data_IF_835248990439
#
_entry.id   IF_835248990439
#
_cell.length_a   1.000
_cell.length_b   1.000
_cell.length_c   1.000
_cell.angle_alpha   90.00
_cell.angle_beta   90.00
_cell.angle_gamma   90.00
#
_symmetry.space_group_name_H-M   'P 1'
#
loop_
_entity.id
_entity.type
_entity.pdbx_description
1 polymer ?
#
# COMPACT_ATOMS: atom_id res chain seq x y z
N UNK A 1 31.57 -32.60 -16.52
CA UNK A 1 30.19 -32.26 -16.10
C UNK A 1 29.73 -30.79 -15.94
N UNK A 2 28.72 -30.95 -17.13
CA UNK A 2 28.28 -29.58 -17.77
C UNK A 2 28.02 -28.82 -16.85
N UNK A 3 28.21 -27.87 -16.39
CA UNK A 3 27.79 -26.65 -15.57
C UNK A 3 26.40 -26.43 -16.15
N UNK A 4 25.29 -25.69 -15.46
CA UNK A 4 24.15 -25.87 -15.55
C UNK A 4 24.50 -23.90 -16.06
N UNK A 5 23.38 -23.68 -16.55
CA UNK A 5 23.29 -22.60 -17.22
C UNK A 5 23.04 -21.40 -16.56
N UNK A 6 22.67 -21.78 -15.23
CA UNK A 6 22.61 -20.75 -14.14
C UNK A 6 24.05 -20.34 -13.75
N UNK A 7 24.83 -21.58 -13.68
CA UNK A 7 26.12 -21.17 -13.25
C UNK A 7 27.04 -20.51 -14.19
N UNK A 8 26.60 -20.48 -15.40
CA UNK A 8 27.43 -19.92 -16.48
C UNK A 8 27.28 -17.88 -16.47
N UNK A 9 25.84 -17.90 -16.16
CA UNK A 9 25.60 -16.59 -16.09
C UNK A 9 25.89 -15.97 -14.49
N UNK A 10 25.89 -16.48 -13.51
CA UNK A 10 26.87 -16.39 -12.25
C UNK A 10 28.03 -15.84 -12.32
N UNK A 11 29.33 -16.73 -13.05
CA UNK A 11 30.16 -16.60 -13.66
C UNK A 11 30.42 -15.38 -13.97
N UNK A 12 29.82 -15.45 -15.60
CA UNK A 12 29.49 -13.75 -16.37
C UNK A 12 29.35 -12.90 -15.54
N UNK A 13 28.34 -12.93 -14.71
CA UNK A 13 28.03 -11.67 -13.94
C UNK A 13 28.90 -11.20 -13.06
N UNK A 14 29.75 -12.12 -12.19
CA UNK A 14 30.43 -12.12 -11.43
C UNK A 14 32.50 -11.59 -12.13
N UNK A 15 31.93 -11.88 -12.92
CA UNK A 15 33.40 -11.10 -13.82
C UNK A 15 33.20 -9.57 -14.48
N UNK A 16 31.76 -9.16 -14.58
CA UNK A 16 31.67 -7.31 -14.50
C UNK A 16 32.18 -6.53 -13.32
N UNK A 17 32.49 -5.48 -13.91
CA UNK A 17 33.12 -4.40 -13.31
C UNK A 17 31.84 -3.95 -12.24
N UNK A 18 32.00 -3.50 -11.07
CA UNK A 18 31.19 -3.36 -9.72
C UNK A 18 29.95 -2.20 -10.69
N UNK A 19 30.64 -1.06 -11.17
CA UNK A 19 29.93 -0.16 -11.82
C UNK A 19 28.87 -0.64 -13.32
N UNK A 20 29.23 -1.84 -14.07
CA UNK A 20 28.24 -2.65 -14.94
C UNK A 20 27.12 -3.16 -13.83
N UNK A 21 27.25 -4.39 -13.00
CA UNK A 21 26.88 -4.54 -11.75
C UNK A 21 25.49 -4.30 -11.46
N UNK A 22 26.08 -2.79 -10.87
CA UNK A 22 24.66 -1.54 -10.54
C UNK A 22 24.02 -1.06 -11.40
N UNK A 23 24.72 -0.95 -12.65
CA UNK A 23 24.04 -0.10 -14.06
C UNK A 23 22.74 -1.49 -14.38
N UNK A 24 23.46 -2.46 -14.47
CA UNK A 24 22.40 -3.81 -14.89
C UNK A 24 21.12 -3.95 -13.72
N UNK A 25 21.32 -3.68 -12.21
CA UNK A 25 20.65 -3.91 -11.06
C UNK A 25 19.50 -2.79 -11.73
N UNK A 26 20.09 -1.72 -11.69
CA UNK A 26 19.20 -0.45 -12.02
C UNK A 26 18.28 -0.54 -13.35
N UNK A 27 18.43 -1.54 -14.32
CA UNK A 27 18.23 -1.30 -15.60
C UNK A 27 17.01 -2.68 -15.40
N UNK A 28 17.60 -3.40 -14.67
CA UNK A 28 15.92 -5.05 -14.60
C UNK A 28 15.15 -4.52 -13.29
N UNK A 29 15.52 -3.40 -12.12
CA UNK A 29 14.79 -3.37 -11.33
C UNK A 29 13.77 -2.06 -12.61
N UNK A 30 14.27 -1.24 -13.50
CA UNK A 30 12.96 -0.24 -14.09
C UNK A 30 12.47 -1.39 -14.80
N UNK A 31 13.14 -2.76 -15.73
CA UNK A 31 12.19 -3.36 -16.09
C UNK A 31 11.16 -4.09 -15.53
N UNK A 32 11.35 -4.28 -14.23
CA UNK A 32 10.23 -5.05 -12.97
C UNK A 32 9.11 -3.67 -13.13
N UNK A 33 9.38 -2.92 -13.06
CA UNK A 33 8.57 -1.33 -13.09
C UNK A 33 7.74 -1.26 -14.21
N UNK A 34 8.15 -1.80 -15.36
CA UNK A 34 7.26 -1.84 -16.68
C UNK A 34 6.92 -3.03 -17.02
N UNK A 35 6.77 -4.20 -16.21
CA UNK A 35 5.87 -4.86 -16.32
C UNK A 35 6.92 -6.52 -17.21
N UNK A 36 8.21 -5.79 -17.92
CA UNK A 36 8.75 -6.55 -19.02
C UNK A 36 9.72 -7.90 -18.53
N UNK A 37 9.39 -8.82 -19.09
CA UNK A 37 9.95 -9.71 -18.68
C UNK A 37 10.38 -10.39 -16.99
N UNK A 38 9.13 -9.82 -16.56
CA UNK A 38 9.36 -9.93 -14.94
C UNK A 38 10.13 -11.50 -14.18
N UNK A 39 9.99 -12.47 -14.96
CA UNK A 39 10.23 -14.06 -14.34
C UNK A 39 11.89 -13.98 -14.35
N UNK A 40 13.04 -13.31 -15.83
CA UNK A 40 14.02 -13.07 -16.25
C UNK A 40 14.64 -12.05 -15.77
N UNK A 41 14.01 -10.99 -15.42
CA UNK A 41 14.50 -9.56 -14.65
C UNK A 41 14.62 -10.10 -13.35
N UNK A 42 13.82 -10.78 -12.37
CA UNK A 42 13.66 -11.26 -10.81
C UNK A 42 14.86 -12.11 -10.68
N UNK A 43 14.75 -13.46 -11.87
CA UNK A 43 15.84 -14.31 -11.80
C UNK A 43 17.29 -13.54 -11.62
N UNK A 44 17.49 -12.57 -12.82
CA UNK A 44 19.11 -12.32 -12.44
C UNK A 44 19.42 -10.93 -12.10
N UNK A 45 18.29 -10.37 -11.24
CA UNK A 45 18.50 -9.17 -10.19
C UNK A 45 19.01 -10.40 -8.68
N UNK A 46 18.41 -11.50 -8.60
CA UNK A 46 18.59 -12.65 -7.41
C UNK A 46 19.68 -12.72 -7.73
N UNK A 47 20.30 -13.41 -8.92
CA UNK A 47 21.89 -14.03 -9.25
C UNK A 47 22.42 -12.48 -8.81
N UNK A 48 22.61 -11.77 -9.29
CA UNK A 48 23.27 -9.99 -9.27
C UNK A 48 23.42 -9.78 -7.87
N UNK A 49 22.58 -9.67 -7.00
CA UNK A 49 22.11 -9.81 -5.50
C UNK A 49 23.33 -10.33 -4.35
N UNK A 50 23.18 -11.67 -5.39
CA UNK A 50 23.86 -12.76 -4.27
C UNK A 50 25.85 -12.14 -5.12
N UNK A 51 25.51 -11.97 -5.66
CA UNK A 51 27.21 -11.55 -6.48
C UNK A 51 27.43 -10.20 -5.60
N UNK A 52 26.81 -8.60 -5.81
CA UNK A 52 27.08 -8.10 -5.04
C UNK A 52 26.85 -7.80 -3.57
N UNK A 53 26.32 -9.11 -2.81
CA UNK A 53 27.01 -9.19 -1.42
C UNK A 53 27.90 -10.16 -0.77
N UNK A 54 28.59 -10.56 -2.05
CA UNK A 54 30.02 -11.22 -1.75
C UNK A 54 30.90 -10.16 -1.86
N UNK A 55 30.87 -9.25 -2.42
CA UNK A 55 32.05 -8.24 -2.65
C UNK A 55 32.61 -7.24 -1.49
N UNK A 56 31.19 -6.90 -1.12
CA UNK A 56 31.10 -6.10 0.45
C UNK A 56 31.61 -6.75 1.74
N UNK A 57 32.32 -6.17 2.02
CA UNK A 57 33.53 -6.80 3.73
C UNK A 57 32.52 -7.18 4.48
N UNK A 58 31.12 -7.22 4.65
CA UNK A 58 29.87 -7.44 5.34
C UNK A 58 30.04 -9.00 5.58
N UNK A 59 30.70 -9.85 6.62
CA UNK A 59 30.84 -11.12 6.64
C UNK A 59 29.98 -11.15 8.65
N UNK A 60 29.21 -10.41 8.16
CA UNK A 60 28.04 -10.39 9.31
C UNK A 60 26.31 -10.57 8.50
N UNK A 61 25.72 -11.87 8.81
CA UNK A 61 24.44 -12.05 8.51
C UNK A 61 23.85 -10.78 9.04
N UNK A 62 22.51 -10.16 7.86
CA UNK A 62 22.18 -8.66 8.13
C UNK A 62 21.49 -9.46 9.43
N UNK A 63 21.03 -10.63 9.88
CA UNK A 63 20.03 -10.53 11.50
C UNK A 63 20.98 -10.27 12.44
N UNK A 64 22.43 -10.24 12.38
CA UNK A 64 23.57 -9.69 13.31
C UNK A 64 23.75 -8.31 13.31
N UNK A 65 23.24 -7.67 13.00
CA UNK A 65 23.61 -6.28 13.38
C UNK A 65 23.07 -5.29 14.56
N UNK A 66 23.96 -5.00 15.56
CA UNK A 66 23.45 -4.66 16.75
C UNK A 66 22.41 -3.73 17.16
N UNK A 67 22.27 -2.91 15.62
CA UNK A 67 20.73 -2.03 16.05
C UNK A 67 19.75 -2.87 15.61
N UNK A 68 19.83 -3.79 14.67
CA UNK A 68 18.43 -4.63 14.43
C UNK A 68 17.94 -5.41 15.72
N UNK A 69 18.77 -6.06 15.97
CA UNK A 69 18.82 -6.60 17.50
C UNK A 69 17.96 -5.96 18.39
N UNK A 70 18.78 -4.98 18.83
CA UNK A 70 18.62 -4.29 19.35
C UNK A 70 16.75 -3.35 19.34
N UNK A 71 16.17 -2.67 18.10
CA UNK A 71 14.98 -2.26 17.94
C UNK A 71 14.14 -3.27 17.34
N UNK A 72 14.50 -4.81 17.55
CA UNK A 72 12.95 -5.90 16.75
C UNK A 72 11.95 -6.12 17.65
N UNK A 73 11.73 -5.60 18.62
CA UNK A 73 10.65 -5.20 19.72
C UNK A 73 9.66 -3.88 19.28
N UNK A 74 10.55 -2.99 18.22
CA UNK A 74 9.52 -1.79 17.53
C UNK A 74 8.96 -2.49 16.33
N UNK A 75 9.05 -3.33 15.41
CA UNK A 75 8.84 -3.87 14.13
C UNK A 75 7.64 -3.73 13.93
N UNK A 76 6.40 -4.11 15.06
CA UNK A 76 5.27 -4.04 14.43
C UNK A 76 4.51 -2.88 14.59
N UNK A 77 5.54 -1.89 15.20
CA UNK A 77 5.16 -0.56 15.12
C UNK A 77 5.59 0.45 14.02
N UNK A 78 6.33 0.10 13.23
CA UNK A 78 7.43 0.83 12.33
C UNK A 78 6.32 1.48 10.82
N UNK A 79 6.56 2.46 11.11
CA UNK A 79 6.24 3.25 9.51
C UNK A 79 6.92 4.07 8.51
N UNK A 80 7.35 4.22 7.39
CA UNK A 80 7.72 5.04 6.83
C UNK A 80 8.01 6.05 6.72
N UNK A 81 9.39 6.90 6.23
CA UNK A 81 9.15 8.19 6.89
C UNK A 81 8.17 9.43 5.99
N UNK A 82 7.86 8.93 5.44
CA UNK A 82 6.97 9.91 4.16
C UNK A 82 5.92 9.86 5.28
N UNK A 83 5.45 9.21 5.78
CA UNK A 83 3.85 9.04 6.77
C UNK A 83 3.91 9.86 7.95
N UNK A 84 2.85 10.42 8.28
CA UNK A 84 2.43 10.94 9.78
C UNK A 84 2.47 9.69 10.48
N UNK A 85 2.85 9.49 11.69
CA UNK A 85 2.72 8.53 12.26
C UNK A 85 1.13 8.77 13.45
N UNK A 86 0.47 7.95 13.33
CA UNK A 86 -0.81 7.94 14.21
C UNK A 86 -0.52 7.55 15.52
N UNK A 87 -1.31 8.08 16.92
CA UNK A 87 -0.73 7.23 18.30
C UNK A 87 -0.09 5.51 17.97
N UNK A 88 0.70 5.19 18.56
CA UNK A 88 1.14 3.98 18.71
C UNK A 88 2.18 3.80 17.59
N UNK A 89 2.82 4.09 16.81
CA UNK A 89 3.65 4.08 15.45
C UNK A 89 4.98 4.60 15.97
N UNK A 90 5.79 4.32 15.27
CA UNK A 90 7.36 5.10 14.96
C UNK A 90 7.81 5.01 13.92
N UNK A 91 8.24 6.02 13.43
CA UNK A 91 9.09 6.31 11.99
C UNK A 91 10.56 5.33 12.13
N UNK A 92 10.38 4.87 11.13
CA UNK A 92 11.30 3.59 10.75
C UNK A 92 13.05 4.45 10.70
N UNK A 93 13.08 5.80 10.27
CA UNK A 93 14.13 6.81 10.09
C UNK A 93 14.60 7.01 11.18
N UNK A 94 13.81 7.61 12.22
CA UNK A 94 13.98 8.05 13.55
C UNK A 94 14.62 7.04 14.91
N UNK A 95 14.60 5.52 14.16
CA UNK A 95 15.85 4.54 14.82
C UNK A 95 17.33 4.82 14.74
N UNK A 96 17.48 5.53 13.16
CA UNK A 96 18.91 5.63 12.71
C UNK A 96 19.36 6.30 13.79
N UNK A 97 18.86 7.93 13.73
CA UNK A 97 18.85 8.73 14.57
C UNK A 97 19.01 8.48 16.35
N UNK A 98 18.68 7.50 16.24
CA UNK A 98 18.18 6.99 18.33
C UNK A 98 19.45 6.27 18.46
N UNK A 99 19.81 5.59 17.58
CA UNK A 99 21.29 4.69 17.49
C UNK A 99 22.29 5.30 17.65
N UNK A 100 22.49 6.02 16.54
CA UNK A 100 23.59 6.76 16.56
C UNK A 100 24.14 7.78 17.68
N UNK A 101 22.88 8.35 18.69
CA UNK A 101 22.86 9.18 19.50
C UNK A 101 23.37 8.15 21.14
N UNK A 102 22.64 6.67 21.01
CA UNK A 102 22.99 5.82 21.81
C UNK A 102 24.77 5.49 21.99
N UNK A 103 24.80 5.25 20.36
CA UNK A 103 26.48 4.46 20.08
C UNK A 103 27.74 6.28 20.36
N UNK A 104 26.73 7.38 20.52
CA UNK A 104 28.24 8.49 20.90
C UNK A 104 27.89 9.00 22.16
N UNK A 105 26.88 9.11 23.10
CA UNK A 105 26.31 9.61 24.05
C UNK A 105 25.76 9.28 25.06
N UNK A 106 24.97 8.22 24.73
CA UNK A 106 23.79 7.76 25.39
C UNK A 106 24.11 6.70 26.21
N UNK A 107 24.89 5.59 25.66
CA UNK A 107 25.25 4.49 26.53
C UNK A 107 26.61 3.88 25.57
N UNK A 108 27.14 4.67 25.32
CA UNK A 108 28.68 4.01 24.23
C UNK A 108 29.73 2.18 24.94
N UNK A 109 29.49 2.40 26.60
CA UNK A 109 29.82 1.41 27.13
C UNK A 109 29.52 0.13 26.41
N UNK A 110 27.69 0.22 26.72
CA UNK A 110 26.96 -0.97 26.97
C UNK A 110 27.14 -1.48 25.46
N UNK A 111 27.17 -0.19 24.67
CA UNK A 111 26.97 -0.52 23.10
C UNK A 111 28.17 -1.60 23.26
N UNK A 112 29.61 -1.23 22.80
CA UNK A 112 30.88 -1.68 23.03
C UNK A 112 30.43 -3.00 23.84
N UNK A 113 30.03 -2.96 24.76
CA UNK A 113 29.95 -4.69 26.07
C UNK A 113 29.17 -5.05 25.21
N UNK A 114 28.26 -5.34 24.57
CA UNK A 114 26.65 -5.96 23.42
C UNK A 114 27.56 -6.25 22.58
N UNK A 115 28.41 -5.26 21.25
CA UNK A 115 28.76 -5.88 19.84
C UNK A 115 30.09 -6.95 20.43
N UNK A 116 30.85 -6.89 21.54
CA UNK A 116 31.86 -7.83 21.92
C UNK A 116 30.96 -8.96 22.32
N UNK A 117 29.84 -9.17 22.89
CA UNK A 117 29.51 -10.52 23.59
C UNK A 117 29.10 -10.99 22.26
N UNK A 118 28.18 -9.83 21.19
CA UNK A 118 27.89 -10.63 19.71
C UNK A 118 28.55 -11.58 18.81
N UNK A 119 30.11 -10.54 19.21
CA UNK A 119 31.19 -11.37 18.06
C UNK A 119 31.42 -12.87 19.02
N UNK A 120 31.65 -13.35 20.51
CA UNK A 120 31.58 -14.09 21.03
C UNK A 120 30.61 -15.01 20.84
N UNK A 121 29.24 -14.68 20.76
CA UNK A 121 28.03 -15.79 20.84
C UNK A 121 27.72 -15.97 19.06
N UNK A 122 28.39 -15.62 18.47
CA UNK A 122 27.99 -15.77 16.88
C UNK A 122 27.31 -17.47 16.08
N UNK A 123 27.81 -18.40 17.53
CA UNK A 123 27.26 -20.10 17.24
C UNK A 123 26.61 -20.33 18.18
N UNK A 124 26.19 -19.04 19.41
CA UNK A 124 25.31 -19.41 20.92
C UNK A 124 23.60 -19.89 19.97
N UNK A 125 22.84 -20.03 21.06
CA UNK A 125 21.15 -20.39 20.67
C UNK A 125 20.76 -19.06 20.83
N UNK A 126 19.38 -18.31 20.17
CA UNK A 126 18.97 -17.56 19.64
C UNK A 126 18.88 -17.06 21.63
N UNK A 127 18.10 -17.66 22.38
CA UNK A 127 18.10 -17.42 24.06
C UNK A 127 19.16 -16.49 24.29
N UNK A 128 20.43 -17.13 24.27
CA UNK A 128 21.70 -16.16 24.81
C UNK A 128 21.43 -14.79 24.40
N UNK A 129 21.44 -14.87 23.10
CA UNK A 129 21.65 -13.38 22.39
C UNK A 129 20.48 -12.59 22.95
N UNK A 130 19.29 -13.21 23.10
CA UNK A 130 18.18 -12.20 23.43
C UNK A 130 18.69 -11.74 24.90
N UNK A 131 18.87 -12.89 25.77
CA UNK A 131 19.21 -12.31 26.89
C UNK A 131 20.08 -10.72 26.88
N UNK A 132 21.20 -10.95 26.36
CA UNK A 132 21.78 -9.21 26.07
C UNK A 132 21.31 -8.45 25.16
N UNK A 133 19.94 -8.57 23.99
CA UNK A 133 19.51 -7.79 23.64
C UNK A 133 18.75 -7.03 24.86
N UNK A 134 18.21 -7.72 25.65
CA UNK A 134 17.43 -7.33 26.60
C UNK A 134 17.89 -6.38 27.79
N UNK A 135 19.34 -6.78 27.74
CA UNK A 135 20.02 -6.32 29.30
C UNK A 135 20.30 -4.49 27.90
N UNK A 136 20.66 -4.54 27.07
CA UNK A 136 20.66 -3.46 26.48
C UNK A 136 19.92 -2.26 25.97
N UNK A 137 18.23 -3.35 25.83
CA UNK A 137 17.43 -2.19 25.87
C UNK A 137 16.92 -1.87 26.90
N UNK A 138 17.01 -2.38 28.33
CA UNK A 138 17.22 -1.52 29.70
C UNK A 138 17.54 -0.33 30.10
N UNK A 139 19.01 -0.76 29.33
CA UNK A 139 19.70 0.43 29.77
C UNK A 139 19.55 1.68 28.28
N UNK A 140 19.14 1.04 27.32
CA UNK A 140 18.79 2.43 26.13
C UNK A 140 17.54 3.02 26.96
N UNK A 141 16.81 2.71 27.57
CA UNK A 141 15.15 2.89 27.79
C UNK A 141 15.50 3.67 29.03
N UNK A 142 16.65 3.37 30.09
CA UNK A 142 17.21 4.11 30.60
C UNK A 142 17.91 5.08 30.79
N UNK A 143 19.14 4.97 29.60
CA UNK A 143 19.64 6.46 28.94
C UNK A 143 18.65 8.01 28.12
N UNK A 144 17.51 7.08 27.62
CA UNK A 144 16.39 7.75 27.45
C UNK A 144 15.67 8.59 28.13
N UNK A 145 15.31 7.73 29.49
CA UNK A 145 14.27 8.10 30.62
C UNK A 145 15.37 9.39 31.15
N UNK A 146 16.85 9.36 31.22
CA UNK A 146 17.42 10.56 31.93
C UNK A 146 17.39 11.49 31.13
N UNK A 147 17.48 11.55 29.78
CA UNK A 147 17.51 12.46 28.17
C UNK A 147 16.25 13.39 28.68
N UNK A 148 15.27 12.69 28.82
CA UNK A 148 13.50 13.01 28.69
C UNK A 148 13.12 13.66 30.28
N UNK A 149 13.85 12.88 31.25
CA UNK A 149 13.53 13.63 32.54
C UNK A 149 14.82 13.96 33.03
N UNK A 150 15.67 14.86 32.97
CA UNK A 150 17.12 15.46 33.17
C UNK A 150 16.88 16.17 34.89
N UNK A 151 18.24 15.76 35.39
CA UNK A 151 18.16 16.97 36.60
C UNK A 151 18.34 18.66 36.63
N UNK A 152 17.34 18.92 37.72
CA UNK A 152 17.09 20.25 37.67
C UNK A 152 18.47 21.09 37.02
N UNK A 153 18.62 21.90 36.16
CA UNK A 153 19.62 22.70 36.21
C UNK A 153 20.47 22.00 34.32
N UNK A 154 19.57 21.02 34.21
CA UNK A 154 20.37 21.05 32.50
C UNK A 154 19.12 21.00 31.79
N UNK A 155 19.47 21.61 30.35
CA UNK A 155 18.87 22.04 29.19
C UNK A 155 18.25 20.93 28.85
N UNK A 156 17.16 20.48 29.46
CA UNK A 156 16.55 19.35 27.77
C UNK A 156 16.76 19.75 26.67
N UNK A 157 15.94 21.24 26.26
CA UNK A 157 15.76 21.18 24.22
C UNK A 157 16.87 21.03 23.91
N UNK A 158 18.52 21.46 24.37
CA UNK A 158 19.21 21.01 24.12
C UNK A 158 19.81 19.98 24.13
N UNK A 159 20.03 19.25 24.72
CA UNK A 159 20.17 17.71 25.17
C UNK A 159 19.20 17.37 24.16
N UNK A 160 17.80 17.21 23.82
CA UNK A 160 17.37 16.45 23.40
C UNK A 160 17.63 16.68 21.59
N UNK A 161 18.33 18.22 21.08
CA UNK A 161 18.89 18.16 20.05
C UNK A 161 19.77 17.73 19.32
N UNK A 162 20.16 17.48 20.85
CA UNK A 162 21.55 16.05 19.92
C UNK A 162 21.15 14.15 19.64
N UNK A 163 19.85 14.50 19.92
CA UNK A 163 19.42 12.58 19.20
C UNK A 163 19.44 13.06 18.06
N UNK A 164 19.18 13.85 17.37
CA UNK A 164 18.59 13.89 15.66
C UNK A 164 17.62 15.24 15.51
N UNK A 165 17.17 14.94 14.27
CA UNK A 165 16.00 15.80 13.51
C UNK A 165 14.86 15.85 14.36
N UNK A 166 13.74 16.94 14.27
CA UNK A 166 12.82 17.08 15.05
C UNK A 166 12.32 15.80 15.06
N UNK A 167 11.63 14.74 14.18
CA UNK A 167 10.93 13.56 14.12
C UNK A 167 11.51 12.79 14.84
N UNK A 168 12.92 12.66 15.34
CA UNK A 168 13.49 11.59 16.10
C UNK A 168 13.16 11.85 17.54
N UNK A 169 13.47 12.86 17.79
CA UNK A 169 13.76 13.81 19.03
C UNK A 169 11.42 13.25 19.71
N UNK A 170 10.52 13.58 18.47
CA UNK A 170 9.05 12.76 18.66
C UNK A 170 9.01 11.45 19.22
N UNK A 171 9.99 11.16 18.54
CA UNK A 171 9.75 9.79 18.31
C UNK A 171 10.43 8.60 19.54
N UNK A 172 11.18 9.53 20.11
CA UNK A 172 12.20 9.17 21.37
C UNK A 172 11.26 8.86 22.65
N UNK A 173 10.38 9.83 23.19
CA UNK A 173 9.48 9.19 24.19
C UNK A 173 8.78 7.65 24.11
N UNK A 174 8.44 7.78 22.71
CA UNK A 174 7.45 6.15 22.62
C UNK A 174 8.67 5.16 22.59
N UNK A 175 9.82 5.39 22.03
CA UNK A 175 10.74 4.56 21.60
C UNK A 175 11.40 3.80 23.00
N UNK A 176 11.51 4.98 24.35
CA UNK A 176 11.99 4.20 25.33
C UNK A 176 10.66 3.63 26.30
N UNK A 177 10.02 4.16 26.07
CA UNK A 177 8.52 3.62 26.71
C UNK A 177 8.50 1.81 26.61
N UNK A 178 8.60 1.65 24.78
CA UNK A 178 8.22 0.45 24.55
C UNK A 178 9.93 -0.27 24.97
N UNK A 179 10.88 -0.42 25.24
CA UNK A 179 11.90 -0.47 25.31
C UNK A 179 12.07 -0.70 27.30
N UNK A 180 11.18 0.18 27.59
CA UNK A 180 11.13 -0.35 28.62
C UNK A 180 10.23 -1.17 29.53
N UNK A 181 8.99 -1.35 29.13
CA UNK A 181 8.16 -2.32 28.90
C UNK A 181 7.82 -3.48 28.17
N UNK A 182 9.23 -4.09 27.39
CA UNK A 182 8.99 -5.06 26.63
C UNK A 182 8.59 -6.22 27.21
N UNK A 183 8.81 -6.74 28.16
CA UNK A 183 8.27 -7.94 28.71
C UNK A 183 6.80 -7.48 28.95
N UNK A 184 6.47 -6.55 29.28
CA UNK A 184 4.43 -6.50 29.47
C UNK A 184 3.79 -6.60 27.64
N UNK A 185 4.78 -6.06 26.79
CA UNK A 185 4.36 -6.19 25.54
C UNK A 185 4.62 -7.52 24.48
N UNK A 186 5.43 -7.94 25.32
CA UNK A 186 5.58 -9.39 24.46
C UNK A 186 4.79 -10.42 25.28
N UNK A 187 4.76 -10.45 26.54
CA UNK A 187 3.47 -11.18 27.16
C UNK A 187 2.52 -10.94 26.66
N UNK A 188 1.84 -9.92 26.09
CA UNK A 188 0.35 -9.05 25.54
C UNK A 188 0.49 -10.02 24.09
N UNK A 189 1.33 -9.67 23.41
CA UNK A 189 1.40 -10.00 21.97
C UNK A 189 1.29 -11.79 22.25
N UNK A 190 2.31 -12.83 22.74
CA UNK A 190 2.10 -13.74 23.02
C UNK A 190 0.30 -13.97 23.60
N UNK A 191 -0.30 -13.21 23.13
CA UNK A 191 -2.10 -13.95 23.97
C UNK A 191 -2.68 -13.38 22.68
N UNK A 192 -2.65 -12.75 21.78
CA UNK A 192 -3.17 -12.42 20.88
C UNK A 192 -3.18 -13.75 19.89
N UNK A 193 -4.63 -13.93 19.43
CA UNK A 193 -4.73 -14.93 18.74
C UNK A 193 -3.67 -14.35 16.91
N UNK A 194 -3.67 -15.49 16.35
CA UNK A 194 -2.86 -15.56 15.28
C UNK A 194 -3.65 -14.37 13.92
N UNK A 195 -5.38 -14.60 13.87
CA UNK A 195 -6.60 -13.75 13.48
C UNK A 195 -7.36 -13.46 14.47
N UNK A 196 -8.04 -12.46 14.02
CA UNK A 196 -9.36 -12.45 14.98
C UNK A 196 -10.59 -11.52 13.69
N UNK A 197 -10.75 -13.19 12.85
CA UNK A 197 -12.07 -12.64 12.31
C UNK A 197 -13.10 -12.06 12.24
N UNK A 198 -13.86 -12.39 13.78
CA UNK A 198 -14.55 -11.76 14.78
C UNK A 198 -14.41 -11.15 15.69
N UNK A 199 -14.77 -9.90 15.51
CA UNK A 199 -14.48 -9.45 16.64
C UNK A 199 -16.04 -8.61 17.63
N UNK A 200 -16.67 -9.54 18.04
CA UNK A 200 -17.39 -9.71 19.08
C UNK A 200 -17.17 -9.24 20.76
N UNK A 201 -18.56 -9.40 20.92
CA UNK A 201 -18.41 -8.90 22.86
C UNK A 201 -17.62 -9.87 23.35
N UNK A 202 -17.44 -11.03 23.08
CA UNK A 202 -16.47 -12.29 24.03
C UNK A 202 -14.68 -11.96 23.55
N UNK A 203 -14.80 -11.84 22.59
CA UNK A 203 -13.48 -10.91 21.46
C UNK A 203 -12.98 -9.81 22.47
N UNK A 204 -13.97 -8.76 22.83
CA UNK A 204 -13.55 -7.49 22.75
C UNK A 204 -13.50 -7.67 24.76
N UNK A 205 -14.34 -8.44 25.70
CA UNK A 205 -13.98 -8.51 26.71
C UNK A 205 -12.43 -9.09 27.08
N UNK A 206 -12.50 -10.55 26.27
CA UNK A 206 -11.17 -10.88 26.43
C UNK A 206 -10.41 -10.01 26.37
N UNK A 207 -9.73 -9.07 24.82
CA UNK A 207 -9.14 -8.36 24.96
C UNK A 207 -8.86 -7.33 26.09
N UNK A 208 -9.99 -6.93 26.47
CA UNK A 208 -9.87 -5.83 28.13
C UNK A 208 -9.13 -6.45 28.81
N UNK A 209 -9.42 -7.49 29.29
CA UNK A 209 -9.18 -8.34 30.41
C UNK A 209 -7.72 -8.99 29.98
N UNK A 210 -7.04 -8.76 29.04
CA UNK A 210 -6.02 -8.98 28.62
C UNK A 210 -4.68 -7.84 28.37
N UNK A 211 -5.90 -6.66 28.00
CA UNK A 211 -5.00 -5.28 28.35
C UNK A 211 -4.81 -5.20 29.93
N UNK A 212 -5.71 -5.48 31.29
CA UNK A 212 -5.45 -4.60 32.48
C UNK A 212 -4.41 -5.13 32.58
N UNK A 213 -3.27 -4.68 32.55
CA UNK A 213 -1.90 -4.85 32.93
C UNK A 213 -1.53 -2.77 33.05
N UNK A 214 -1.39 -2.65 33.99
CA UNK A 214 -0.34 -1.21 34.86
C UNK A 214 0.06 -0.07 33.16
N UNK A 215 1.11 -1.41 32.88
CA UNK A 215 1.94 -0.65 32.21
C UNK A 215 1.58 -0.71 31.11
N UNK A 216 0.58 -1.40 30.22
CA UNK A 216 0.18 -1.02 28.82
C UNK A 216 -1.40 0.33 28.77
N UNK A 217 -1.68 0.67 30.24
CA UNK A 217 -2.79 1.41 30.39
C UNK A 217 -2.50 3.01 30.32
N UNK A 218 -0.97 3.00 29.70
CA UNK A 218 -0.67 4.21 30.43
C UNK A 218 -0.27 5.45 28.80
N UNK A 219 -0.86 6.37 28.42
CA UNK A 219 -1.04 7.25 27.28
C UNK A 219 -0.33 6.61 26.37
N UNK A 220 1.23 6.77 26.92
CA UNK A 220 2.07 5.97 25.72
C UNK A 220 2.03 5.23 25.17
N UNK A 221 1.77 3.92 26.33
CA UNK A 221 1.85 2.51 25.81
C UNK A 221 0.55 2.21 24.88
N UNK A 222 -0.50 2.48 25.43
CA UNK A 222 -2.20 1.76 25.37
C UNK A 222 -1.93 2.31 23.79
N UNK A 223 -1.41 3.20 23.16
CA UNK A 223 -1.98 2.94 21.72
C UNK A 223 -1.06 2.02 20.88
N UNK A 224 0.32 1.64 21.61
CA UNK A 224 1.11 0.47 21.31
C UNK A 224 0.36 -1.05 21.49
N UNK A 225 -0.20 -1.02 22.51
CA UNK A 225 -0.58 -2.34 22.82
C UNK A 225 -2.12 -2.20 21.81
N UNK A 226 -2.71 -1.42 21.67
CA UNK A 226 -3.89 -1.43 20.23
C UNK A 226 -3.27 -1.87 18.92
N UNK A 227 -2.57 -1.06 18.71
CA UNK A 227 -1.48 -1.56 17.11
C UNK A 227 -1.16 -2.70 17.02
N UNK A 228 -1.07 -3.38 18.21
CA UNK A 228 -0.98 -5.08 18.05
C UNK A 228 -2.26 -5.02 18.11
N UNK A 229 -3.36 -5.79 18.80
CA UNK A 229 -5.00 -5.81 18.24
C UNK A 229 -4.89 -5.63 16.52
N UNK A 230 -4.68 -4.63 16.38
CA UNK A 230 -5.30 -3.95 14.98
C UNK A 230 -4.79 -4.84 14.10
N UNK A 231 -3.24 -5.00 14.28
CA UNK A 231 -2.15 -6.38 13.48
C UNK A 231 -3.06 -7.79 13.34
N UNK A 232 -4.33 -8.12 14.42
CA UNK A 232 -4.77 -9.19 14.22
C UNK A 232 -6.33 -9.07 13.66
N UNK A 233 -7.01 -7.81 13.26
CA UNK A 233 -8.58 -7.91 12.74
C UNK A 233 -8.25 -8.13 11.55
N UNK A 234 -9.51 -8.60 11.25
CA UNK A 234 -9.54 -8.66 9.42
C UNK A 234 -10.36 -7.29 9.30
N UNK A 235 -11.06 -6.58 10.33
CA UNK A 235 -11.48 -5.33 10.13
C UNK A 235 -10.91 -4.19 11.33
N UNK A 236 -9.93 -3.35 10.72
CA UNK A 236 -9.03 -2.73 11.60
C UNK A 236 -9.79 -1.92 12.34
N UNK A 237 -10.80 -1.58 11.45
CA UNK A 237 -11.83 -0.40 12.52
C UNK A 237 -12.96 -0.75 13.70
N UNK A 238 -12.81 -2.09 13.77
CA UNK A 238 -13.50 -2.61 14.73
C UNK A 238 -13.01 -2.16 16.28
N UNK A 239 -11.41 -2.03 16.15
CA UNK A 239 -10.71 -1.36 17.53
C UNK A 239 -11.82 -0.51 18.08
N UNK A 240 -12.54 0.23 17.86
CA UNK A 240 -13.78 1.05 18.49
C UNK A 240 -14.55 0.60 19.59
N UNK A 241 -14.94 -0.90 19.67
CA UNK A 241 -15.34 -1.84 20.18
C UNK A 241 -15.17 -1.72 21.65
N UNK A 242 -13.62 -1.30 21.71
CA UNK A 242 -12.53 -1.13 23.52
C UNK A 242 -13.11 -0.08 23.77
N UNK A 243 -13.08 0.88 23.12
CA UNK A 243 -13.28 2.17 23.74
C UNK A 243 -14.95 2.09 24.06
N UNK A 244 -15.94 2.13 23.58
CA UNK A 244 -17.36 1.87 23.44
C UNK A 244 -17.32 0.97 24.77
N UNK A 245 -16.91 -0.06 24.71
CA UNK A 245 -16.68 -1.64 26.24
C UNK A 245 -16.35 -0.51 26.95
N UNK A 246 -14.70 -0.26 27.38
CA UNK A 246 -14.58 0.45 28.46
C UNK A 246 -15.60 1.82 28.50
N UNK A 247 -15.82 2.79 28.12
CA UNK A 247 -17.01 3.69 28.19
C UNK A 247 -18.62 3.47 28.64
N UNK A 248 -19.21 2.23 28.26
CA UNK A 248 -20.25 1.60 28.53
C UNK A 248 -21.56 2.23 27.90
N UNK A 249 -20.51 2.97 26.69
CA UNK A 249 -21.36 3.81 25.81
C UNK A 249 -21.21 3.79 24.46
N UNK A 250 -21.79 4.00 23.32
CA UNK A 250 -21.54 4.70 22.07
C UNK A 250 -21.86 6.01 21.67
N UNK A 251 -22.08 6.86 23.22
CA UNK A 251 -21.76 8.19 23.29
C UNK A 251 -20.55 8.78 22.79
N UNK A 252 -20.43 9.90 21.84
CA UNK A 252 -18.70 9.91 21.56
C UNK A 252 -18.23 10.52 23.17
N UNK A 253 -18.89 11.82 23.24
CA UNK A 253 -18.35 12.42 24.56
C UNK A 253 -18.08 11.29 25.99
N UNK A 254 -18.78 10.29 26.09
CA UNK A 254 -18.59 9.50 27.31
C UNK A 254 -17.10 8.82 26.82
N UNK A 255 -17.15 8.14 25.54
CA UNK A 255 -15.88 7.58 24.36
C UNK A 255 -14.90 8.14 24.62
N UNK A 256 -14.77 9.30 24.25
CA UNK A 256 -13.88 10.46 23.96
C UNK A 256 -13.71 11.25 25.47
N UNK A 257 -13.90 11.00 26.81
CA UNK A 257 -13.82 11.41 27.85
C UNK A 257 -12.84 10.02 28.57
N UNK A 258 -12.67 9.00 27.73
CA UNK A 258 -12.04 7.73 28.37
C UNK A 258 -10.35 7.43 28.14
N UNK A 259 -9.54 6.86 28.65
CA UNK A 259 -7.82 6.62 27.39
C UNK A 259 -8.49 6.24 26.57
N UNK A 260 -9.34 5.35 26.01
CA UNK A 260 -9.66 4.30 25.00
C UNK A 260 -10.25 4.90 23.63
N UNK A 261 -10.26 6.48 24.10
CA UNK A 261 -10.03 7.47 23.01
C UNK A 261 -9.90 7.40 21.65
N UNK A 262 -8.60 6.70 22.14
CA UNK A 262 -7.28 6.66 21.10
C UNK A 262 -7.63 5.78 20.01
N UNK A 263 -8.19 4.77 20.24
CA UNK A 263 -8.54 3.58 19.53
C UNK A 263 -9.47 4.13 18.44
N UNK A 264 -10.56 4.91 18.80
CA UNK A 264 -11.41 5.58 17.68
C UNK A 264 -10.25 6.72 16.73
N UNK A 265 -9.38 7.42 17.05
CA UNK A 265 -8.70 8.49 16.57
C UNK A 265 -7.26 7.66 15.66
N UNK A 266 -7.48 6.49 16.02
CA UNK A 266 -6.00 5.56 15.27
C UNK A 266 -6.88 4.71 14.21
N UNK A 267 -7.73 4.17 14.20
CA UNK A 267 -9.27 3.80 13.72
C UNK A 267 -9.43 4.89 12.10
N UNK A 268 -9.28 6.02 12.35
CA UNK A 268 -9.92 6.98 11.42
C UNK A 268 -8.75 7.62 10.85
N UNK A 269 -7.43 8.31 12.14
CA UNK A 269 -6.43 7.98 10.86
C UNK A 269 -5.86 6.93 10.17
N UNK A 270 -5.91 5.83 10.30
CA UNK A 270 -6.22 4.63 9.22
C UNK A 270 -6.86 4.89 7.90
N UNK A 271 -7.91 5.49 8.41
CA UNK A 271 -8.77 4.84 6.70
C UNK A 271 -8.54 6.62 6.07
N UNK A 272 -8.22 7.65 6.99
CA UNK A 272 -7.30 8.68 6.26
C UNK A 272 -6.35 8.47 5.52
N UNK A 273 -5.50 7.54 5.68
CA UNK A 273 -4.25 7.14 5.36
C UNK A 273 -4.58 6.77 4.39
N UNK A 274 -5.41 5.68 4.14
CA UNK A 274 -6.00 4.42 3.21
C UNK A 274 -6.66 5.15 2.42
N UNK A 275 -6.88 6.33 2.56
CA UNK A 275 -7.77 7.08 1.46
C UNK A 275 -6.58 8.58 0.37
N UNK A 276 -5.61 8.61 1.38
CA UNK A 276 -4.85 8.88 0.81
C UNK A 276 -3.86 8.12 -0.32
N UNK A 277 -3.58 7.07 -0.04
CA UNK A 277 -2.70 6.13 -1.06
C UNK A 277 -3.59 5.82 -2.00
N UNK A 278 -5.08 5.51 -1.93
CA UNK A 278 -5.87 5.11 -2.82
C UNK A 278 -6.12 6.42 -4.22
N UNK A 279 -6.10 8.04 -3.01
CA UNK A 279 -5.59 8.88 -4.12
C UNK A 279 -4.86 8.67 -4.92
N UNK A 280 -3.60 8.48 -4.56
CA UNK A 280 -2.34 8.49 -5.51
C UNK A 280 -2.06 7.45 -6.27
N UNK A 281 -2.59 5.75 -5.77
CA UNK A 281 -3.03 5.09 -6.93
C UNK A 281 -4.12 5.26 -8.03
N UNK A 282 -5.12 6.46 -7.53
CA UNK A 282 -5.75 6.48 -8.71
C UNK A 282 -5.04 7.69 -9.83
N UNK A 283 -4.21 8.48 -8.96
CA UNK A 283 -3.84 9.54 -10.00
C UNK A 283 -3.08 9.23 -10.41
N UNK A 284 -2.14 8.07 -10.29
CA UNK A 284 -1.23 7.28 -10.87
C UNK A 284 -1.75 6.41 -12.05
N UNK A 285 -2.71 5.79 -12.26
CA UNK A 285 -3.68 4.97 -12.87
C UNK A 285 -3.54 3.59 -12.60
N UNK A 286 -3.19 3.36 -11.30
CA UNK A 286 -3.43 2.00 -11.03
C UNK A 286 -4.18 1.73 -10.19
N UNK A 287 -5.10 1.09 -11.09
CA UNK A 287 -6.65 0.83 -10.11
C UNK A 287 -6.89 -0.95 -9.88
N UNK A 288 -5.62 -1.37 -9.60
CA UNK A 288 -5.28 -2.51 -9.37
C UNK A 288 -5.91 -3.01 -7.48
N UNK A 289 -5.85 -2.07 -6.92
CA UNK A 289 -6.21 -2.34 -5.37
C UNK A 289 -7.41 -1.38 -4.78
N UNK A 290 -7.66 -0.66 -6.04
CA UNK A 290 -9.07 0.84 -5.29
C UNK A 290 -9.98 0.03 -4.96
N UNK A 291 -10.48 -0.93 -6.03
CA UNK A 291 -11.87 -1.77 -5.76
C UNK A 291 -11.69 -2.33 -4.11
N UNK A 292 -10.90 -2.54 -3.33
CA UNK A 292 -10.28 -3.30 -2.29
C UNK A 292 -10.38 -1.98 -1.18
N UNK A 293 -9.58 -1.30 -1.59
CA UNK A 293 -9.26 -0.12 -0.65
C UNK A 293 -10.87 0.84 -0.48
N UNK A 294 -11.10 0.96 -1.93
CA UNK A 294 -12.65 1.72 -1.94
C UNK A 294 -13.65 1.26 -0.69
N UNK A 295 -13.73 -0.43 -0.23
CA UNK A 295 -14.56 -1.34 0.13
C UNK A 295 -13.79 -1.19 2.15
N UNK A 296 -12.63 -0.94 1.87
CA UNK A 296 -12.35 -1.00 3.02
C UNK A 296 -12.51 0.25 4.01
N UNK A 297 -12.77 1.64 2.80
CA UNK A 297 -12.73 2.63 3.49
C UNK A 297 -14.31 2.93 4.00
N UNK A 298 -15.18 2.38 2.70
CA UNK A 298 -16.46 2.65 2.90
C UNK A 298 -16.77 1.68 3.90
N UNK A 299 -16.71 0.61 4.25
CA UNK A 299 -17.09 -0.67 5.36
C UNK A 299 -16.67 -0.04 7.06
N UNK A 300 -15.24 0.43 6.70
CA UNK A 300 -14.63 1.63 7.83
C UNK A 300 -16.06 2.84 8.43
N UNK A 301 -15.74 3.30 7.52
CA UNK A 301 -16.43 4.56 7.68
C UNK A 301 -17.97 4.60 8.13
N UNK A 302 -18.92 3.48 7.41
CA UNK A 302 -20.07 3.31 7.72
C UNK A 302 -19.97 2.01 9.40
N UNK A 303 -19.30 1.14 9.45
CA UNK A 303 -19.09 0.91 11.04
C UNK A 303 -18.76 1.79 12.04
N UNK A 304 -17.85 2.83 11.61
CA UNK A 304 -17.66 3.70 12.73
C UNK A 304 -19.04 4.88 13.02
N UNK A 305 -19.33 5.02 12.05
CA UNK A 305 -21.02 5.47 12.54
C UNK A 305 -21.83 4.62 12.85
N UNK A 306 -22.41 3.59 12.70
CA UNK A 306 -22.82 2.32 13.12
C UNK A 306 -22.96 2.34 14.49
N UNK A 307 -21.42 2.06 14.77
CA UNK A 307 -21.09 1.73 16.35
C UNK A 307 -21.13 2.79 17.31
N UNK A 308 -20.88 4.29 16.89
CA UNK A 308 -20.96 5.48 17.53
C UNK A 308 -21.62 6.60 17.50
N UNK A 309 -22.62 7.18 18.58
CA UNK A 309 -23.35 8.49 17.92
C UNK A 309 -22.01 9.90 17.63
N UNK A 310 -21.41 9.69 16.38
CA UNK A 310 -20.86 10.42 16.23
C UNK A 310 -21.67 12.11 15.63
N UNK A 311 -21.22 12.92 16.27
CA UNK A 311 -21.86 14.23 15.75
C UNK A 311 -21.66 14.77 14.86
N UNK A 312 -21.60 15.21 13.94
CA UNK A 312 -21.21 16.31 12.41
C UNK A 312 -20.19 17.11 12.91
N UNK A 313 -20.48 18.05 14.08
CA UNK A 313 -19.49 19.03 14.85
C UNK A 313 -18.13 18.17 15.05
N UNK A 314 -17.68 17.38 15.63
CA UNK A 314 -17.43 16.92 16.26
C UNK A 314 -15.57 16.51 15.39
N UNK A 315 -14.39 16.55 16.15
CA UNK A 315 -13.51 16.10 15.38
C UNK A 315 -13.51 14.97 14.55
N UNK A 316 -14.06 13.87 15.34
CA UNK A 316 -14.14 12.53 14.60
C UNK A 316 -14.93 13.29 13.36
N UNK A 317 -16.57 13.43 13.82
CA UNK A 317 -17.28 13.86 12.65
C UNK A 317 -16.64 14.80 11.38
N UNK A 318 -15.65 15.74 11.50
CA UNK A 318 -15.41 16.57 11.01
C UNK A 318 -14.81 15.90 9.88
N UNK A 319 -13.17 14.73 10.72
CA UNK A 319 -12.51 13.67 10.00
C UNK A 319 -13.49 12.91 9.18
N UNK A 320 -14.05 12.35 9.65
CA UNK A 320 -14.89 11.19 8.53
C UNK A 320 -16.04 11.84 7.90
N UNK A 321 -15.65 12.79 7.60
CA UNK A 321 -16.71 13.87 6.34
C UNK A 321 -15.45 14.46 5.69
N UNK A 322 -14.38 14.68 6.07
CA UNK A 322 -13.47 14.62 4.76
C UNK A 322 -12.86 14.00 4.09
N UNK A 323 -12.93 12.94 4.67
CA UNK A 323 -12.47 11.27 4.12
C UNK A 323 -13.26 10.93 2.93
N UNK A 324 -15.00 11.07 3.08
CA UNK A 324 -16.17 10.84 2.34
C UNK A 324 -15.78 11.78 1.18
N UNK A 325 -15.85 13.03 1.39
CA UNK A 325 -15.39 14.16 0.35
C UNK A 325 -14.03 13.96 -0.30
N UNK A 326 -13.16 13.80 -0.01
CA UNK A 326 -12.20 13.06 -0.93
C UNK A 326 -12.21 12.26 -1.52
N UNK A 327 -12.45 11.18 -1.17
CA UNK A 327 -12.78 9.64 -1.92
C UNK A 327 -13.82 10.25 -2.95
N UNK A 328 -15.37 11.04 -3.32
CA UNK A 328 -16.03 10.99 -3.43
C UNK A 328 -15.80 12.33 -5.01
N UNK A 329 -14.71 12.88 -4.59
CA UNK A 329 -13.59 13.98 -5.81
C UNK A 329 -13.05 13.49 -6.05
N UNK A 330 -11.81 12.23 -5.52
CA UNK A 330 -11.05 11.49 -6.38
C UNK A 330 -12.14 10.66 -7.31
N UNK A 331 -13.10 10.02 -6.68
CA UNK A 331 -13.52 8.66 -8.06
C UNK A 331 -14.47 9.68 -8.72
N UNK A 332 -14.83 10.69 -8.65
CA UNK A 332 -15.61 11.62 -9.06
C UNK A 332 -15.23 11.91 -10.59
N UNK A 333 -14.10 12.48 -10.41
CA UNK A 333 -12.99 13.18 -11.39
C UNK A 333 -12.77 12.03 -12.52
N UNK A 334 -12.69 10.67 -11.65
CA UNK A 334 -12.00 9.52 -12.76
C UNK A 334 -13.12 9.09 -13.62
N UNK A 335 -14.47 9.22 -13.58
CA UNK A 335 -15.59 8.61 -13.73
C UNK A 335 -15.96 9.65 -14.92
N UNK A 336 -15.78 10.50 -14.12
CA UNK A 336 -16.26 11.95 -15.50
C UNK A 336 -15.27 11.91 -16.69
N UNK A 337 -14.11 11.37 -16.25
CA UNK A 337 -12.65 11.34 -17.42
C UNK A 337 -12.97 10.15 -18.23
N UNK A 338 -13.61 9.41 -18.03
CA UNK A 338 -13.67 7.82 -18.72
C UNK A 338 -14.51 8.15 -20.36
N UNK A 339 -15.67 8.35 -20.44
CA UNK A 339 -16.29 8.60 -21.73
C UNK A 339 -15.89 9.59 -22.32
N UNK A 340 -14.82 10.59 -22.16
CA UNK A 340 -14.09 11.00 -23.24
C UNK A 340 -12.66 10.52 -23.58
N UNK A 341 -12.54 9.72 -22.74
CA UNK A 341 -11.02 8.88 -23.31
C UNK A 341 -11.50 7.67 -24.01
N UNK A 342 -12.57 7.22 -23.93
CA UNK A 342 -12.97 5.92 -24.93
C UNK A 342 -14.02 7.05 -26.23
N UNK A 343 -14.13 8.34 -26.11
CA UNK A 343 -14.17 9.09 -27.52
C UNK A 343 -12.95 9.23 -28.09
N UNK A 344 -12.09 9.36 -27.71
CA UNK A 344 -10.64 9.73 -28.19
C UNK A 344 -10.48 8.69 -28.77
N UNK A 345 -10.25 7.59 -28.01
CA UNK A 345 -10.13 6.18 -28.71
C UNK A 345 -10.59 4.79 -30.07
N UNK A 346 -12.08 5.72 -29.88
CA UNK A 346 -12.75 5.29 -31.19
C UNK A 346 -13.27 6.17 -31.77
N UNK A 347 -13.11 7.35 -32.02
CA UNK A 347 -13.52 8.36 -32.82
C UNK A 347 -13.23 7.82 -34.60
N UNK A 348 -13.86 7.71 -35.18
CA UNK A 348 -14.30 7.77 -36.45
C UNK A 348 -14.00 8.76 -36.99
N UNK A 349 -12.41 8.77 -37.66
CA UNK A 349 -12.11 10.06 -38.69
C UNK A 349 -12.15 9.46 -40.31
N UNK A 350 -12.31 10.67 -41.41
CA UNK A 350 -12.68 10.59 -42.24
C UNK A 350 -10.56 9.73 -42.90
N UNK A 351 -11.24 8.84 -43.90
CA UNK A 351 -9.66 8.40 -44.42
C UNK A 351 -8.47 9.42 -44.28
N UNK A 352 -8.66 10.31 -45.07
CA UNK A 352 -8.17 11.33 -45.85
C UNK A 352 -7.28 12.37 -44.13
N UNK A 353 -7.75 11.71 -42.99
CA UNK A 353 -7.50 12.43 -41.62
C UNK A 353 -6.56 11.29 -41.29
N UNK A 354 -6.15 10.13 -41.11
CA UNK A 354 -5.79 8.98 -41.14
C UNK A 354 -4.09 8.97 -41.76
N UNK A 355 -3.05 8.97 -41.08
CA UNK A 355 -1.96 8.68 -41.68
C UNK A 355 -1.66 7.46 -41.92
N UNK A 356 -0.57 7.19 -42.92
CA UNK A 356 -0.16 5.83 -42.88
C UNK A 356 0.67 4.91 -42.14
N UNK A 357 0.14 3.87 -41.61
CA UNK A 357 1.08 3.78 -40.20
C UNK A 357 0.56 4.25 -38.91
N UNK A 358 -0.62 5.13 -38.63
CA UNK A 358 -1.00 5.04 -37.98
C UNK A 358 -1.31 3.99 -36.84
N UNK A 359 -1.14 4.11 -35.28
CA UNK A 359 -1.57 3.08 -34.12
C UNK A 359 -2.37 3.62 -33.28
N UNK A 360 -2.79 2.96 -32.61
CA UNK A 360 -3.36 3.11 -31.22
C UNK A 360 -2.49 2.97 -30.04
N UNK A 361 -2.37 3.57 -29.57
CA UNK A 361 -1.55 3.03 -28.49
C UNK A 361 -2.30 2.27 -27.02
N UNK A 362 -1.72 1.01 -26.84
CA UNK A 362 -2.14 -0.40 -26.54
C UNK A 362 -2.37 -0.21 -25.26
N UNK A 363 -0.92 0.97 -24.66
CA UNK A 363 -1.01 1.47 -23.02
C UNK A 363 -2.16 2.54 -22.68
N UNK A 364 -2.74 2.85 -23.66
CA UNK A 364 -4.04 3.89 -23.55
C UNK A 364 -5.10 3.20 -23.68
N UNK A 365 -5.13 2.19 -24.38
CA UNK A 365 -6.53 1.03 -24.39
C UNK A 365 -6.68 0.47 -23.14
N UNK A 366 -5.38 -0.16 -22.61
CA UNK A 366 -5.60 -0.62 -21.39
C UNK A 366 -5.59 -0.19 -20.35
N UNK A 367 -5.29 0.80 -20.20
CA UNK A 367 -5.78 2.40 -18.86
C UNK A 367 -7.19 2.43 -19.13
N UNK A 368 -7.77 2.37 -20.14
CA UNK A 368 -8.92 3.08 -20.70
C UNK A 368 -9.95 1.96 -20.47
N UNK A 369 -9.35 0.61 -20.61
CA UNK A 369 -10.48 -0.64 -20.22
C UNK A 369 -10.28 -1.15 -19.10
N UNK A 370 -9.18 -0.59 -17.73
CA UNK A 370 -9.16 -0.67 -16.18
C UNK A 370 -10.40 0.15 -16.24
N UNK A 371 -10.15 1.76 -16.63
CA UNK A 371 -10.91 2.70 -15.57
C UNK A 371 -12.51 2.44 -16.20
N UNK A 372 -12.90 1.78 -17.21
CA UNK A 372 -14.10 1.54 -17.50
C UNK A 372 -14.47 0.20 -16.49
N UNK A 373 -13.92 -0.83 -15.71
CA UNK A 373 -14.45 -1.73 -14.77
C UNK A 373 -14.06 -1.05 -13.69
N UNK A 374 -13.15 0.00 -13.22
CA UNK A 374 -13.21 0.52 -12.25
C UNK A 374 -14.30 1.60 -11.73
N UNK A 375 -15.67 2.16 -12.70
CA UNK A 375 -16.52 2.64 -13.19
C UNK A 375 -17.95 1.94 -12.53
N UNK A 376 -17.62 0.32 -13.06
CA UNK A 376 -18.31 -0.81 -12.71
C UNK A 376 -18.05 -1.14 -11.18
N UNK A 377 -17.01 -1.24 -10.55
CA UNK A 377 -17.14 -1.02 -9.41
C UNK A 377 -17.92 -0.31 -8.20
N UNK A 378 -16.97 0.99 -8.67
CA UNK A 378 -18.13 2.01 -8.01
C UNK A 378 -19.26 2.01 -7.87
N UNK A 379 -19.73 1.23 -9.16
CA UNK A 379 -21.54 1.21 -8.71
C UNK A 379 -21.80 0.56 -6.99
N UNK A 380 -20.77 -0.65 -6.73
CA UNK A 380 -21.43 -1.07 -5.96
C UNK A 380 -21.49 -0.64 -4.38
N UNK A 381 -20.63 0.76 -4.27
CA UNK A 381 -20.19 1.54 -3.12
C UNK A 381 -20.72 3.02 -3.36
N UNK A 382 -21.57 3.25 -4.64
CA UNK A 382 -21.91 4.53 -4.92
C UNK A 382 -23.14 5.26 -4.13
N UNK A 383 -24.02 4.61 -3.47
CA UNK A 383 -24.76 5.53 -2.44
C UNK A 383 -24.43 6.07 -1.33
N UNK A 384 -23.20 5.65 -0.91
CA UNK A 384 -22.40 5.86 0.46
C UNK A 384 -21.51 6.65 0.12
N UNK A 385 -20.77 6.48 -0.76
CA UNK A 385 -20.00 7.96 -1.83
C UNK A 385 -20.74 9.24 -1.99
N UNK A 386 -22.51 9.14 -2.23
CA UNK A 386 -22.65 9.97 -3.10
C UNK A 386 -22.64 10.39 -4.20
N UNK A 387 -22.19 9.24 -5.24
CA UNK A 387 -22.01 9.21 -6.55
C UNK A 387 -22.73 8.37 -7.27
N UNK A 388 -23.62 8.19 -7.15
CA UNK A 388 -24.77 7.40 -7.79
C UNK A 388 -25.23 7.79 -8.78
N UNK A 389 -25.54 8.90 -8.70
CA UNK A 389 -26.04 9.71 -9.82
C UNK A 389 -24.83 10.24 -11.49
N UNK A 390 -23.42 10.51 -11.06
CA UNK A 390 -22.56 9.94 -11.93
C UNK A 390 -22.42 9.40 -12.66
N UNK A 391 -21.86 7.83 -11.84
CA UNK A 391 -21.73 6.54 -12.13
C UNK A 391 -22.75 5.70 -12.60
N UNK A 392 -23.99 5.96 -12.90
CA UNK A 392 -25.22 5.51 -13.41
C UNK A 392 -25.55 6.62 -14.39
N UNK A 393 -25.49 7.53 -14.88
CA UNK A 393 -25.37 8.21 -15.81
C UNK A 393 -24.12 7.99 -16.81
N UNK A 394 -22.83 8.28 -16.32
CA UNK A 394 -21.79 7.77 -16.87
C UNK A 394 -21.77 6.12 -17.74
N UNK A 395 -22.36 5.25 -16.96
CA UNK A 395 -21.89 3.84 -17.42
C UNK A 395 -23.06 3.56 -18.51
N UNK A 396 -24.03 4.33 -18.63
CA UNK A 396 -25.24 4.75 -19.38
C UNK A 396 -24.79 5.07 -20.94
N UNK A 397 -23.90 5.99 -20.65
CA UNK A 397 -23.57 6.85 -21.71
C UNK A 397 -22.37 5.72 -22.24
N UNK A 398 -21.75 5.00 -21.59
CA UNK A 398 -20.36 4.15 -21.87
C UNK A 398 -20.95 3.30 -22.83
N UNK A 399 -22.06 2.54 -22.08
CA UNK A 399 -23.14 1.79 -22.81
C UNK A 399 -23.58 2.24 -24.12
N UNK A 400 -23.83 3.05 -24.37
CA UNK A 400 -24.51 3.41 -25.63
C UNK A 400 -23.82 3.90 -26.72
N UNK A 401 -22.75 4.33 -26.25
CA UNK A 401 -21.32 4.61 -27.42
C UNK A 401 -20.74 3.56 -27.11
N UNK A 402 -20.14 2.95 -26.74
CA UNK A 402 -19.82 1.80 -27.32
C UNK A 402 -20.19 0.77 -27.96
N UNK A 403 -21.14 0.31 -27.49
CA UNK A 403 -22.51 -0.91 -28.62
C UNK A 403 -22.37 0.13 -30.21
N UNK A 404 -23.18 1.32 -30.04
CA UNK A 404 -22.65 2.29 -31.17
C UNK A 404 -21.60 1.77 -32.00
N UNK A 405 -20.60 2.62 -31.48
CA UNK A 405 -18.90 3.04 -31.80
C UNK A 405 -18.64 1.76 -32.55
N UNK A 406 -19.02 0.26 -31.89
CA UNK A 406 -18.00 -1.04 -32.19
C UNK A 406 -18.98 -1.44 -33.32
N UNK A 407 -20.37 -1.25 -33.58
CA UNK A 407 -20.85 -1.55 -34.43
C UNK A 407 -20.97 -0.59 -35.80
N UNK A 408 -20.49 0.58 -35.47
CA UNK A 408 -20.36 1.33 -36.80
C UNK A 408 -18.74 1.06 -37.72
N UNK A 409 -17.98 0.75 -36.41
CA UNK A 409 -16.17 0.42 -36.53
C UNK A 409 -16.18 -0.96 -37.55
N UNK A 410 -16.91 -1.71 -36.82
CA UNK A 410 -17.19 -3.05 -37.81
C UNK A 410 -17.43 -2.97 -39.42
N UNK A 411 -19.24 -2.18 -39.46
CA UNK A 411 -19.48 -1.33 -41.00
C UNK A 411 -18.05 -0.63 -41.55
N UNK A 412 -17.38 -0.03 -40.72
CA UNK A 412 -16.67 0.58 -41.49
C UNK A 412 -15.37 -0.11 -42.28
N UNK A 413 -14.61 -1.13 -41.58
CA UNK A 413 -13.92 -1.95 -41.52
C UNK A 413 -13.96 -2.72 -43.12
N UNK A 414 -15.62 -2.77 -43.34
CA UNK A 414 -16.04 -3.58 -44.84
C UNK A 414 -15.92 -2.52 -46.10
N UNK A 415 -15.62 -1.26 -45.94
CA UNK A 415 -15.55 -0.43 -47.31
C UNK A 415 -14.44 0.24 -46.95
N UNK A 416 -13.32 0.18 -45.87
CA UNK A 416 -12.20 0.90 -45.42
C UNK A 416 -11.30 0.71 -47.46
N UNK A 417 -10.39 1.96 -47.20
CA UNK A 417 -9.08 1.81 -48.25
C UNK A 417 -8.07 0.87 -47.40
N UNK A 418 -7.48 0.06 -47.67
CA UNK A 418 -6.32 -1.06 -47.92
C UNK A 418 -5.28 -0.14 -46.70
N UNK A 419 -5.23 1.04 -47.23
CA UNK A 419 -4.61 1.97 -46.25
C UNK A 419 -3.93 2.55 -44.84
N UNK A 420 -5.97 2.33 -44.82
CA UNK A 420 -6.48 2.80 -42.87
C UNK A 420 -6.84 1.20 -42.66
N UNK A 421 -7.06 0.82 -43.33
CA UNK A 421 -7.78 -0.57 -42.60
C UNK A 421 -7.17 -1.18 -41.37
N UNK A 422 -5.66 -1.43 -41.53
CA UNK A 422 -5.23 -1.79 -40.66
C UNK A 422 -5.36 -1.02 -38.87
N UNK A 423 -5.25 0.43 -38.91
CA UNK A 423 -5.49 1.18 -37.65
C UNK A 423 -6.82 1.31 -37.34
N UNK A 424 -8.02 1.11 -38.63
CA UNK A 424 -9.97 0.59 -38.20
C UNK A 424 -9.63 -0.75 -37.41
N UNK A 425 -8.73 -1.57 -37.82
CA UNK A 425 -8.71 -2.63 -36.98
C UNK A 425 -8.94 -2.93 -35.85
N UNK A 426 -7.16 -1.92 -35.15
CA UNK A 426 -7.10 -1.42 -34.02
C UNK A 426 -8.19 -0.99 -33.24
N UNK A 427 -8.29 0.07 -33.90
CA UNK A 427 -9.83 0.57 -33.28
C UNK A 427 -10.73 -0.34 -32.70
N UNK A 428 -11.06 -1.45 -33.67
CA UNK A 428 -12.19 -2.26 -33.49
C UNK A 428 -11.76 -3.29 -31.81
N UNK A 429 -10.83 -4.10 -32.54
CA UNK A 429 -10.08 -4.33 -31.20
C UNK A 429 -10.31 -3.63 -30.14
N UNK A 430 -9.58 -2.81 -29.82
CA UNK A 430 -10.37 -2.08 -28.62
C UNK A 430 -11.26 -1.89 -28.02
N UNK A 431 -12.38 -1.73 -29.66
CA UNK A 431 -13.75 -1.55 -29.08
C UNK A 431 -14.27 -2.74 -28.38
N UNK A 432 -14.20 -3.76 -29.15
CA UNK A 432 -14.16 -5.21 -28.62
C UNK A 432 -14.16 -5.30 -26.95
N UNK A 433 -12.58 -4.70 -27.07
CA UNK A 433 -12.12 -5.14 -25.14
C UNK A 433 -13.05 -4.15 -24.31
N UNK A 434 -13.20 -3.14 -25.14
CA UNK A 434 -14.40 -2.41 -23.93
C UNK A 434 -15.81 -3.18 -23.90
N UNK A 435 -15.84 -3.34 -24.91
CA UNK A 435 -17.19 -4.49 -24.62
C UNK A 435 -17.36 -5.34 -23.94
N UNK A 436 -16.06 -6.01 -23.64
CA UNK A 436 -15.55 -7.48 -22.69
C UNK A 436 -16.05 -6.81 -21.33
N UNK A 437 -15.77 -5.93 -20.95
CA UNK A 437 -15.98 -4.94 -19.65
C UNK A 437 -17.32 -4.68 -19.59
N UNK A 438 -18.03 -3.88 -20.11
CA UNK A 438 -19.39 -3.40 -20.35
C UNK A 438 -20.50 -4.46 -20.20
N UNK A 439 -20.23 -5.78 -21.26
CA UNK A 439 -21.54 -6.03 -22.02
C UNK A 439 -21.02 -7.79 -21.36
N UNK A 440 -19.63 -8.27 -20.93
CA UNK A 440 -19.14 -9.32 -20.76
C UNK A 440 -18.91 -10.22 -22.19
N UNK A 441 -17.92 -11.42 -21.79
CA UNK A 441 -17.30 -12.28 -22.58
C UNK A 441 -18.17 -12.54 -23.96
N UNK A 442 -19.61 -13.23 -23.78
CA UNK A 442 -20.36 -13.42 -25.32
C UNK A 442 -20.56 -12.29 -26.10
N UNK A 443 -20.98 -11.10 -25.91
CA UNK A 443 -21.20 -10.18 -26.53
C UNK A 443 -19.79 -9.80 -26.63
N UNK A 444 -18.95 -10.07 -26.27
CA UNK A 444 -17.26 -9.11 -26.89
C UNK A 444 -16.87 -10.26 -28.06
N UNK A 445 -17.08 -11.51 -27.80
CA UNK A 445 -16.77 -12.81 -28.31
C UNK A 445 -17.69 -12.97 -29.71
N UNK A 446 -18.64 -12.17 -29.86
CA UNK A 446 -20.06 -11.91 -30.88
C UNK A 446 -18.82 -10.43 -32.02
N UNK A 447 -18.99 -9.91 -31.45
CA UNK A 447 -18.36 -8.69 -31.82
C UNK A 447 -17.24 -8.81 -32.44
N UNK A 448 -16.12 -9.26 -31.83
CA UNK A 448 -14.84 -10.20 -32.48
C UNK A 448 -14.78 -11.29 -34.04
N UNK A 449 -15.74 -11.63 -33.68
CA UNK A 449 -16.43 -12.52 -35.29
C UNK A 449 -16.35 -11.60 -36.06
N UNK A 450 -17.09 -10.45 -35.38
CA UNK A 450 -17.89 -9.77 -36.37
C UNK A 450 -16.63 -8.95 -37.51
N UNK A 451 -15.84 -8.32 -36.54
CA UNK A 451 -14.98 -7.51 -36.80
C UNK A 451 -13.85 -8.61 -37.70
N UNK A 452 -13.91 -9.75 -37.11
CA UNK A 452 -12.89 -10.61 -38.31
C UNK A 452 -13.24 -10.89 -39.58
N UNK A 453 -14.49 -11.11 -39.65
CA UNK A 453 -15.68 -11.35 -40.71
C UNK A 453 -15.81 -9.81 -41.50
N UNK A 454 -15.57 -8.86 -41.35
CA UNK A 454 -15.18 -7.81 -41.95
C UNK A 454 -13.92 -7.76 -42.56
N UNK A 455 -12.74 -8.22 -41.93
CA UNK A 455 -11.71 -8.24 -42.75
C UNK A 455 -11.39 -8.25 -43.74
N UNK A 456 -12.26 -10.03 -43.86
CA UNK A 456 -11.61 -11.11 -45.12
C UNK A 456 -12.60 -10.61 -46.32
N UNK A 457 -13.70 -9.77 -46.23
CA UNK A 457 -14.48 -9.19 -47.50
C UNK A 457 -13.76 -8.68 -48.31
N UNK A 458 -12.21 -8.60 -48.76
CA UNK A 458 -11.93 -7.75 -50.11
C UNK A 458 -11.12 -8.56 -51.23
N UNK A 459 -12.23 -9.74 -51.61
CA UNK A 459 -12.57 -10.35 -53.03
C UNK A 459 -13.96 -9.87 -53.76
N UNK A 460 -14.56 -9.01 -53.70
CA UNK A 460 -15.26 -8.90 -54.82
C UNK A 460 -15.07 -8.61 -56.27
N UNK A 461 -14.31 -9.82 -56.35
CA UNK A 461 -13.86 -10.21 -58.45
C UNK A 461 -14.95 -9.13 -59.17
N UNK A 462 -14.76 -8.30 -59.74
CA UNK A 462 -15.57 -7.27 -60.63
C UNK A 462 -16.28 -8.10 -61.71
N UNK A 463 -17.78 -8.43 -62.04
CA UNK A 463 -18.59 -9.19 -62.81
C UNK A 463 -17.97 -9.03 -63.70
N UNK A 464 -17.53 -9.59 -64.93
CA UNK A 464 -16.89 -9.76 -66.34
C UNK A 464 -18.39 -8.85 -66.80
N UNK A 465 -18.27 -8.12 -67.54
CA UNK A 465 -19.12 -7.86 -68.43
C UNK A 465 -18.96 -8.18 -69.79
N UNK A 466 -20.15 -9.34 -69.95
CA UNK A 466 -20.64 -9.96 -71.01
C UNK A 466 -21.47 -9.04 -71.72
N UNK A 467 -21.35 -8.56 -72.97
CA UNK A 467 -21.60 -8.24 -74.19
C UNK A 467 -21.33 -6.87 -74.38
#
# INVERSE_FOLDING_TARGET
>A
MSQTSTERLRDYLSQLPPQSQALLMREFERALERGDDVAVASFVLEELRKIVRGSDDDTRPRTDDPARLMFRVMEPFLIDAKETPRPGQIRRSSLTSVWQWLEREGMPDQIREFEAALISLRHAPASQIEQHVRKLQQSAAAAIDRLTNPEPGVDRQRAMSRVGPPSAVEDLVPIGSVLKNREAIDTFNGKLSSNLRVFGDSQVNSMIAALNVPALQTPILLPFALTLILGHLNQPWQIVRLAIKVAGSDDEIKVAATPYAVAVTMAIQDLARLTVDMREDIRRGHYGNVAENLKVIHDGVRGLRTELDIRSDSTWGKQLATIRVEISNAVKSEIESVPGRVRRLLRQRPDKDITAGARLDQIEVDETAALIDFVAVCRTYASELAINEVTLRTYSELQQYVEKSTEALVQSLRGSDPRVKPFRHEQAEAAVRFCEVLFGHDYASLMSRAVENAMVVVERKPAARAG
#
